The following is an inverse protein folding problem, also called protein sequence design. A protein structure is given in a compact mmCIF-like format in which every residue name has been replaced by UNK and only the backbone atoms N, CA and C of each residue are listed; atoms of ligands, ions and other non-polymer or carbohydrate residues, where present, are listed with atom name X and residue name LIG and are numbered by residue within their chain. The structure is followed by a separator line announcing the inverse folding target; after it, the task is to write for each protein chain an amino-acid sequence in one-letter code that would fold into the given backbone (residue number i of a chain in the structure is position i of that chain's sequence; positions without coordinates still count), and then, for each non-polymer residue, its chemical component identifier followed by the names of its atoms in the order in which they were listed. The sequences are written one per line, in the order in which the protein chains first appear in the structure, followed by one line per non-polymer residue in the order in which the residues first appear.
data_IF_689195199242
#
_entry.id   IF_689195199242
#
_cell.length_a   1.000
_cell.length_b   1.000
_cell.length_c   1.000
_cell.angle_alpha   90.00
_cell.angle_beta   90.00
_cell.angle_gamma   90.00
#
_symmetry.space_group_name_H-M   'P 1'
#
loop_
_entity.id
_entity.type
_entity.pdbx_description
1 polymer ?
#
# COMPACT_ATOMS: atom_id res chain seq x y z
N UNK A 1 36.57 -43.15 -24.58
CA UNK A 1 35.88 -44.83 -24.38
C UNK A 1 34.56 -44.05 -24.11
N UNK A 2 33.86 -45.21 -24.64
CA UNK A 2 32.60 -45.55 -24.50
C UNK A 2 31.57 -44.70 -24.18
N UNK A 3 30.66 -43.80 -24.89
CA UNK A 3 29.17 -44.05 -26.04
C UNK A 3 28.10 -45.20 -25.21
N UNK A 4 27.54 -44.80 -25.63
CA UNK A 4 25.86 -45.23 -25.26
C UNK A 4 25.38 -45.11 -23.53
N UNK A 5 24.08 -44.36 -23.32
CA UNK A 5 23.15 -44.45 -24.55
C UNK A 5 21.94 -43.46 -25.32
N UNK A 6 21.58 -43.60 -26.02
CA UNK A 6 20.44 -43.51 -27.05
C UNK A 6 19.05 -43.05 -25.99
N UNK A 7 18.39 -41.60 -25.69
CA UNK A 7 17.78 -41.11 -27.54
C UNK A 7 16.06 -41.93 -27.45
N UNK A 8 15.05 -41.61 -27.12
CA UNK A 8 14.27 -39.90 -27.84
C UNK A 8 14.06 -39.39 -27.11
N UNK A 9 13.89 -37.73 -27.49
CA UNK A 9 13.07 -36.85 -28.57
C UNK A 9 11.47 -37.80 -28.21
N UNK A 10 10.56 -37.01 -27.41
CA UNK A 10 9.78 -36.12 -27.61
C UNK A 10 9.29 -34.89 -27.14
N UNK A 11 8.33 -34.31 -28.49
CA UNK A 11 8.39 -33.04 -28.60
C UNK A 11 6.81 -33.22 -27.97
N UNK A 12 6.60 -32.18 -27.60
CA UNK A 12 5.33 -31.78 -27.20
C UNK A 12 5.08 -29.76 -27.33
N UNK A 13 5.00 -29.96 -28.38
CA UNK A 13 4.43 -28.28 -28.56
C UNK A 13 3.22 -27.86 -27.60
N UNK A 14 2.90 -26.91 -27.30
CA UNK A 14 1.93 -26.30 -26.56
C UNK A 14 1.77 -24.73 -25.72
N UNK A 15 1.09 -24.29 -27.03
CA UNK A 15 0.67 -23.24 -26.83
C UNK A 15 0.25 -22.57 -25.76
N UNK A 16 0.89 -20.86 -25.64
CA UNK A 16 0.95 -20.27 -24.38
C UNK A 16 -0.43 -20.06 -23.77
N UNK A 17 -0.42 -19.89 -22.57
CA UNK A 17 -1.19 -19.23 -21.50
C UNK A 17 -1.36 -18.31 -21.58
N UNK A 18 -2.02 -17.33 -22.04
CA UNK A 18 -1.73 -15.71 -22.09
C UNK A 18 -2.03 -15.10 -21.15
N UNK A 19 -1.01 -13.98 -20.32
CA UNK A 19 -0.99 -13.87 -18.75
C UNK A 19 -2.34 -12.78 -18.79
N UNK A 20 -3.40 -13.81 -18.14
CA UNK A 20 -5.23 -13.00 -17.75
C UNK A 20 -4.49 -11.94 -16.69
N UNK A 21 -4.41 -11.11 -17.07
CA UNK A 21 -4.66 -9.40 -16.66
C UNK A 21 -5.98 -9.76 -15.93
N UNK A 22 -5.96 -9.96 -14.82
CA UNK A 22 -7.18 -9.44 -14.09
C UNK A 22 -7.12 -7.17 -13.58
N UNK A 23 -7.48 -6.97 -14.86
CA UNK A 23 -7.89 -5.70 -14.85
C UNK A 23 -9.23 -5.49 -14.15
N UNK A 24 -9.23 -5.15 -12.72
CA UNK A 24 -10.37 -5.27 -12.46
C UNK A 24 -10.61 -3.90 -12.56
N UNK A 25 -11.60 -3.80 -13.76
CA UNK A 25 -12.36 -2.67 -13.70
C UNK A 25 -13.35 -3.17 -12.66
N UNK A 26 -13.30 -1.66 -11.52
CA UNK A 26 -13.83 -1.95 -10.42
C UNK A 26 -15.29 -1.46 -11.02
N UNK A 27 -16.45 -1.28 -11.01
CA UNK A 27 -17.08 -0.34 -11.72
C UNK A 27 -17.55 0.73 -10.06
N UNK A 28 -17.52 2.15 -11.19
CA UNK A 28 -17.35 3.35 -10.20
C UNK A 28 -18.62 2.97 -8.58
N UNK A 29 -17.71 2.80 -7.53
CA UNK A 29 -18.23 3.02 -6.25
C UNK A 29 -18.83 4.57 -6.24
N UNK A 30 -20.28 4.44 -5.87
CA UNK A 30 -20.59 5.96 -6.05
C UNK A 30 -19.81 6.28 -4.77
N UNK A 31 -19.52 7.74 -4.68
CA UNK A 31 -18.72 8.79 -4.01
C UNK A 31 -19.71 9.01 -3.36
N UNK A 32 -20.00 8.29 -2.12
CA UNK A 32 -20.75 8.58 -0.79
C UNK A 32 -20.41 10.06 -0.69
N UNK A 33 -21.50 10.76 -0.67
CA UNK A 33 -21.54 12.91 -0.46
C UNK A 33 -21.69 12.81 0.90
N UNK A 34 -20.41 11.74 1.68
CA UNK A 34 -19.87 12.16 2.85
C UNK A 34 -19.40 13.40 3.02
N UNK A 35 -19.77 14.77 3.96
CA UNK A 35 -18.79 15.25 3.97
C UNK A 35 -17.22 14.71 4.37
N UNK A 36 -16.36 14.41 2.66
CA UNK A 36 -15.26 13.25 3.23
C UNK A 36 -14.36 13.50 3.97
N UNK A 37 -14.57 12.87 4.93
CA UNK A 37 -13.11 12.32 5.54
C UNK A 37 -12.39 11.67 4.72
N UNK A 38 -11.09 12.04 4.53
CA UNK A 38 -10.14 11.75 4.05
C UNK A 38 -8.74 10.72 4.61
N UNK A 39 -8.72 9.12 4.77
CA UNK A 39 -6.85 8.79 5.63
C UNK A 39 -6.14 8.39 4.38
N UNK A 40 -5.00 8.29 4.64
CA UNK A 40 -3.86 7.31 3.96
C UNK A 40 -3.18 6.68 5.38
N UNK A 41 -2.73 5.39 5.10
CA UNK A 41 -1.72 4.93 5.80
C UNK A 41 -0.26 4.75 4.95
N UNK A 42 0.57 5.09 5.73
CA UNK A 42 2.16 5.08 5.39
C UNK A 42 3.21 3.96 5.68
N UNK A 43 3.80 3.90 4.59
CA UNK A 43 5.30 2.80 4.85
C UNK A 43 6.23 3.66 5.12
N UNK A 44 5.92 4.75 4.58
CA UNK A 44 7.33 5.89 5.20
C UNK A 44 7.41 6.01 7.01
N UNK A 45 8.30 5.28 7.19
CA UNK A 45 8.62 5.08 8.75
C UNK A 45 9.97 6.33 8.98
N UNK A 46 9.83 7.29 9.96
CA UNK A 46 11.53 7.87 10.06
C UNK A 46 12.41 7.26 11.25
N UNK A 47 12.20 5.78 11.38
CA UNK A 47 13.25 4.89 12.04
C UNK A 47 12.92 4.80 13.27
N UNK A 48 11.41 5.48 13.58
CA UNK A 48 10.97 5.10 15.19
C UNK A 48 9.61 4.75 15.29
N UNK A 49 8.85 4.56 14.22
CA UNK A 49 7.75 3.72 14.48
C UNK A 49 6.93 4.84 14.43
N UNK A 50 5.40 4.57 15.27
CA UNK A 50 4.56 5.76 15.63
C UNK A 50 5.43 6.68 16.68
N UNK A 51 6.71 6.45 17.23
CA UNK A 51 6.89 7.25 18.07
C UNK A 51 7.29 8.59 17.39
N UNK A 52 6.88 9.95 17.43
CA UNK A 52 6.50 11.08 16.62
C UNK A 52 7.20 11.84 17.75
N UNK A 53 7.45 11.70 19.34
CA UNK A 53 7.70 12.88 19.96
C UNK A 53 6.29 13.58 20.86
N UNK A 54 5.17 12.94 20.22
CA UNK A 54 3.97 13.87 20.80
C UNK A 54 3.26 13.87 19.49
N UNK A 55 2.02 14.35 19.92
CA UNK A 55 0.42 14.34 18.90
C UNK A 55 1.22 15.47 17.62
N UNK A 56 1.71 16.64 18.22
CA UNK A 56 1.54 17.82 17.49
C UNK A 56 3.35 17.50 16.11
N UNK A 57 4.39 16.91 16.70
CA UNK A 57 5.43 16.24 15.88
C UNK A 57 4.75 15.44 15.07
N UNK A 58 3.55 14.40 15.04
CA UNK A 58 2.86 13.70 14.57
C UNK A 58 2.00 14.48 13.45
N UNK A 59 1.37 14.96 14.03
CA UNK A 59 0.38 16.16 12.47
C UNK A 59 1.27 16.29 11.31
N UNK A 60 2.93 17.51 12.07
CA UNK A 60 3.55 17.76 11.29
C UNK A 60 4.25 16.52 10.45
N UNK A 61 4.13 15.62 10.28
CA UNK A 61 4.61 14.75 9.98
C UNK A 61 3.37 13.79 9.04
N UNK A 62 2.28 13.73 9.59
CA UNK A 62 0.90 13.57 8.21
C UNK A 62 1.02 14.81 7.24
N UNK A 63 1.05 16.09 7.77
CA UNK A 63 1.13 16.99 6.95
C UNK A 63 2.12 17.07 5.91
N UNK A 64 3.46 16.59 6.47
CA UNK A 64 4.44 16.37 5.11
C UNK A 64 4.41 15.59 4.13
N UNK A 65 3.77 14.53 4.50
CA UNK A 65 3.59 12.85 4.00
C UNK A 65 2.20 13.73 2.66
N UNK A 66 1.26 14.34 3.43
CA UNK A 66 0.20 14.27 2.20
C UNK A 66 0.52 15.12 1.57
N UNK A 67 1.23 16.22 1.40
CA UNK A 67 1.77 17.42 1.06
C UNK A 67 3.02 16.80 -0.13
N UNK A 68 3.40 15.62 0.25
CA UNK A 68 4.29 14.89 -0.86
C UNK A 68 3.39 14.10 -1.47
N UNK A 69 2.65 13.80 -1.34
CA UNK A 69 1.22 12.73 -2.14
C UNK A 69 0.26 13.55 -2.75
N UNK A 70 0.68 15.27 -3.09
CA UNK A 70 0.04 15.88 -3.90
C UNK A 70 -1.06 16.22 -3.10
N UNK A 71 -1.85 15.84 -1.68
CA UNK A 71 -2.76 16.04 -1.45
C UNK A 71 -2.96 17.58 -0.26
N UNK A 72 -4.23 18.46 -0.08
CA UNK A 72 -4.25 19.25 0.59
C UNK A 72 -5.16 19.25 1.65
N UNK A 73 -5.27 20.68 2.04
CA UNK A 73 -6.13 20.75 3.43
C UNK A 73 -5.20 20.50 4.55
N UNK A 74 -5.87 20.38 5.96
CA UNK A 74 -5.30 19.84 7.08
C UNK A 74 -5.50 18.74 7.50
N UNK A 75 -3.99 17.84 7.65
CA UNK A 75 -3.44 16.73 7.95
C UNK A 75 -3.53 16.30 9.39
N UNK A 76 -4.16 15.08 10.23
CA UNK A 76 -3.73 14.62 11.50
C UNK A 76 -3.36 13.64 11.97
N UNK A 77 -2.54 13.44 12.81
CA UNK A 77 -2.28 11.75 12.92
C UNK A 77 -3.05 11.05 13.59
N UNK A 78 -3.42 10.21 13.45
CA UNK A 78 -4.85 8.72 13.85
C UNK A 78 -3.80 8.28 15.10
N UNK A 79 -3.68 8.58 16.39
CA UNK A 79 -2.69 7.86 17.07
C UNK A 79 -3.44 7.91 18.30
N UNK A 80 -3.22 6.48 18.93
CA UNK A 80 -4.52 6.34 20.65
C UNK A 80 -3.30 7.04 21.61
N UNK A 81 -3.17 7.65 22.52
CA UNK A 81 -2.21 7.64 23.53
C UNK A 81 -2.54 6.52 24.63
N UNK A 82 -1.76 5.77 25.61
CA UNK A 82 -1.91 4.69 26.52
C UNK A 82 -3.38 4.31 26.64
N UNK A 83 -4.13 4.07 25.72
CA UNK A 83 -5.40 3.92 26.32
C UNK A 83 -6.24 2.94 25.05
N UNK A 84 -6.10 3.18 23.29
CA UNK A 84 -5.73 2.34 22.52
C UNK A 84 -5.01 2.25 21.72
N UNK A 85 -4.42 0.67 21.23
CA UNK A 85 -3.43 0.80 20.05
C UNK A 85 -3.98 1.28 18.88
N UNK A 86 -2.76 1.91 18.33
CA UNK A 86 -3.08 2.78 16.95
C UNK A 86 -2.93 1.85 16.01
N UNK A 87 -3.36 1.84 15.12
CA UNK A 87 -3.10 0.94 13.71
C UNK A 87 -1.47 1.62 12.88
N UNK A 88 -1.11 1.11 12.30
CA UNK A 88 0.01 1.86 11.51
C UNK A 88 -0.19 3.18 11.01
N UNK A 89 0.65 4.31 11.32
CA UNK A 89 0.93 5.70 11.18
C UNK A 89 -0.38 6.15 10.26
N UNK A 90 -1.68 6.40 10.73
CA UNK A 90 -2.39 6.41 10.06
C UNK A 90 -3.16 8.04 9.77
N UNK A 91 -2.97 8.64 8.78
CA UNK A 91 -2.66 9.96 8.86
C UNK A 91 -4.70 10.54 8.19
N UNK A 92 -5.24 11.40 9.05
CA UNK A 92 -6.49 11.51 8.53
C UNK A 92 -6.66 13.28 8.49
N UNK A 93 -7.92 13.33 7.18
CA UNK A 93 -8.36 15.13 7.27
C UNK A 93 -9.89 15.15 6.83
#
# INVERSE_FOLDING_TARGET
MHLSGKLPLLMMAATVPVFSACAQSRPDRPASATSGMSFFVTSANPGKGADLGGLARADQYCQKLATMAGGGGTWRAYLSNSAVSAPPALCLR
#
